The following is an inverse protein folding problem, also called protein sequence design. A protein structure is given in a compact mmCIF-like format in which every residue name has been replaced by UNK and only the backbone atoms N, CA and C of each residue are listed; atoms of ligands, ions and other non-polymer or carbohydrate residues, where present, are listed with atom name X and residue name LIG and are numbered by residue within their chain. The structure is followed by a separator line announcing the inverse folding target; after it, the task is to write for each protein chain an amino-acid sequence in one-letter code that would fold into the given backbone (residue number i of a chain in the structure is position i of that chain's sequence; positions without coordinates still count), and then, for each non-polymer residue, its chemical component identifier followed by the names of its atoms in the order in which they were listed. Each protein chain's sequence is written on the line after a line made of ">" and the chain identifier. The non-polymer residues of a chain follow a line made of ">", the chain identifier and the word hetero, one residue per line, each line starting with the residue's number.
data_IF_562645106662
#
_entry.id   IF_562645106662
#
_cell.length_a   1.000
_cell.length_b   1.000
_cell.length_c   1.000
_cell.angle_alpha   90.00
_cell.angle_beta   90.00
_cell.angle_gamma   90.00
#
_symmetry.space_group_name_H-M   'P 1'
#
loop_
_entity.id
_entity.type
_entity.pdbx_description
1 polymer ?
#
# COMPACT_ATOMS: atom_id res chain seq x y z
N UNK A 1 -0.68 -19.01 16.43
CA UNK A 1 -1.41 -18.69 14.61
C UNK A 1 -0.13 -18.72 13.87
N UNK A 2 0.75 -17.75 14.08
CA UNK A 2 1.79 -17.21 13.45
C UNK A 2 3.45 -18.31 13.91
N UNK A 3 3.61 -19.10 14.83
CA UNK A 3 4.64 -19.94 14.89
C UNK A 3 5.26 -20.66 13.55
N UNK A 4 4.14 -21.52 12.99
CA UNK A 4 4.49 -22.25 12.05
C UNK A 4 4.75 -21.25 10.61
N UNK A 5 4.12 -20.51 10.60
CA UNK A 5 4.05 -19.21 9.42
C UNK A 5 5.79 -18.64 9.35
N UNK A 6 6.14 -18.24 10.54
CA UNK A 6 7.44 -17.59 10.71
C UNK A 6 8.19 -18.97 11.03
N UNK A 7 8.08 -20.49 10.99
CA UNK A 7 8.93 -21.64 10.55
C UNK A 7 8.99 -21.54 9.02
N UNK A 8 8.02 -21.57 8.19
CA UNK A 8 7.91 -21.87 7.33
C UNK A 8 9.00 -20.93 6.45
N UNK A 9 8.55 -19.24 6.77
CA UNK A 9 9.38 -18.44 6.08
C UNK A 9 10.98 -18.90 6.30
N UNK A 10 11.24 -19.17 7.65
CA UNK A 10 12.76 -19.09 7.97
C UNK A 10 13.45 -20.01 7.30
N UNK A 11 12.71 -21.54 6.93
CA UNK A 11 13.34 -22.67 6.07
C UNK A 11 12.68 -22.14 4.77
N UNK A 12 11.88 -21.20 4.08
CA UNK A 12 12.49 -20.90 3.03
C UNK A 12 13.47 -20.15 2.46
N UNK A 13 13.33 -18.88 3.38
CA UNK A 13 14.08 -17.97 3.21
C UNK A 13 15.93 -18.54 2.94
N UNK A 14 16.36 -19.20 4.44
CA UNK A 14 17.39 -20.10 4.74
C UNK A 14 18.04 -19.06 6.00
N UNK A 15 16.52 -17.78 6.35
CA UNK A 15 17.31 -17.34 7.97
C UNK A 15 17.11 -18.60 9.23
N UNK A 16 18.31 -18.12 9.94
CA UNK A 16 18.14 -19.21 10.84
C UNK A 16 16.42 -18.45 12.05
N UNK A 17 16.18 -16.95 12.13
CA UNK A 17 15.95 -16.02 13.04
C UNK A 17 15.45 -14.85 12.32
N UNK A 18 14.10 -15.04 12.89
CA UNK A 18 14.11 -12.78 12.55
C UNK A 18 14.43 -11.85 13.65
N UNK A 19 15.07 -11.17 13.06
CA UNK A 19 15.85 -10.20 14.44
C UNK A 19 14.99 -8.72 14.12
N UNK A 20 13.82 -8.90 14.59
CA UNK A 20 12.96 -7.55 14.00
C UNK A 20 13.85 -6.39 14.14
N UNK A 21 13.86 -5.09 14.14
CA UNK A 21 14.30 -3.95 13.89
C UNK A 21 13.07 -3.19 13.37
N UNK A 22 12.20 -3.48 12.26
CA UNK A 22 11.26 -2.30 11.45
C UNK A 22 10.26 -3.25 10.92
N UNK A 23 9.38 -2.54 11.58
CA UNK A 23 7.77 -2.25 11.04
C UNK A 23 7.02 -1.80 9.61
N UNK A 24 7.21 -2.66 8.26
CA UNK A 24 6.86 -1.59 6.98
C UNK A 24 5.36 -1.80 7.03
N UNK A 25 4.58 -0.76 7.25
CA UNK A 25 3.35 -0.26 6.80
C UNK A 25 3.18 -0.04 5.77
N UNK A 26 1.62 -0.93 4.74
CA UNK A 26 1.18 0.04 3.96
C UNK A 26 0.31 1.15 4.29
N UNK A 27 -0.10 2.00 4.00
CA UNK A 27 -1.16 3.22 4.36
C UNK A 27 -2.60 2.91 4.09
N UNK A 28 -3.00 2.77 3.32
CA UNK A 28 -4.28 2.74 2.93
C UNK A 28 -5.33 1.35 3.14
N UNK A 29 -5.82 1.33 4.26
CA UNK A 29 -6.59 0.28 4.47
C UNK A 29 -5.78 -0.80 5.53
N UNK A 30 -4.55 0.03 6.27
CA UNK A 30 -3.56 -0.78 7.23
C UNK A 30 -3.47 0.53 8.44
N UNK A 31 -3.13 1.93 7.82
CA UNK A 31 -3.40 2.81 8.84
C UNK A 31 -4.26 3.76 9.14
N UNK A 32 -4.98 3.86 7.74
CA UNK A 32 -6.34 4.81 7.24
C UNK A 32 -7.65 3.86 6.58
N UNK A 33 -8.53 4.12 7.41
CA UNK A 33 -9.72 3.77 6.78
C UNK A 33 -10.07 4.56 5.35
N UNK A 34 -9.34 4.44 4.13
CA UNK A 34 -9.03 5.25 2.99
C UNK A 34 -9.79 4.61 2.22
N UNK A 35 -10.17 3.21 1.85
CA UNK A 35 -9.88 2.88 0.72
C UNK A 35 -11.90 2.91 -0.03
N UNK A 36 -12.77 3.20 0.73
CA UNK A 36 -13.51 3.67 0.12
C UNK A 36 -13.33 5.24 -0.54
N UNK A 37 -12.90 6.10 -0.09
CA UNK A 37 -12.76 7.01 -0.46
C UNK A 37 -11.75 7.08 -2.15
N UNK A 38 -10.83 6.57 -1.81
CA UNK A 38 -10.25 6.17 -2.84
C UNK A 38 -10.86 5.25 -3.86
N UNK A 39 -11.85 4.19 -4.01
CA UNK A 39 -12.14 3.77 -4.74
C UNK A 39 -13.67 4.48 -5.51
N UNK A 40 -14.24 5.37 -4.43
CA UNK A 40 -14.97 6.54 -5.44
C UNK A 40 -14.52 7.65 -6.45
N UNK A 41 -13.28 8.03 -5.48
CA UNK A 41 -12.15 8.72 -6.24
C UNK A 41 -12.06 8.25 -7.97
N UNK A 42 -11.35 7.53 -8.02
CA UNK A 42 -10.73 6.16 -9.22
C UNK A 42 -12.48 5.95 -9.91
N UNK A 43 -13.37 5.69 -9.35
CA UNK A 43 -14.33 5.77 -10.17
C UNK A 43 -14.91 6.90 -11.02
N UNK A 44 -15.19 7.95 -10.06
CA UNK A 44 -15.68 9.01 -10.68
C UNK A 44 -14.54 9.65 -11.66
N UNK A 45 -13.61 9.63 -11.45
CA UNK A 45 -12.61 10.16 -12.23
C UNK A 45 -12.44 9.70 -13.75
N UNK A 46 -12.49 7.93 -13.55
CA UNK A 46 -12.17 7.34 -14.68
C UNK A 46 -13.45 7.75 -15.71
N UNK A 47 -14.39 7.63 -15.34
CA UNK A 47 -15.75 7.68 -15.62
C UNK A 47 -15.88 9.25 -16.50
N UNK A 48 -15.41 10.33 -15.57
CA UNK A 48 -14.97 11.74 -16.66
C UNK A 48 -13.87 11.59 -17.74
N UNK A 49 -13.49 10.37 -17.90
CA UNK A 49 -12.23 10.45 -18.98
C UNK A 49 -12.57 9.11 -20.20
N UNK A 50 -13.81 8.80 -19.97
CA UNK A 50 -14.41 7.98 -20.50
C UNK A 50 -13.69 6.37 -20.47
N UNK A 51 -13.43 6.36 -19.25
CA UNK A 51 -12.27 5.17 -18.81
C UNK A 51 -13.03 3.95 -17.90
N UNK A 52 -13.64 2.94 -17.84
CA UNK A 52 -14.31 2.10 -16.95
C UNK A 52 -13.01 1.08 -16.14
N UNK A 53 -13.55 1.70 -14.91
CA UNK A 53 -13.68 1.08 -13.56
C UNK A 53 -13.98 1.04 -12.56
N UNK A 54 -14.60 -0.05 -11.93
CA UNK A 54 -15.95 -0.01 -11.31
C UNK A 54 -15.18 0.44 -10.02
N UNK A 55 -16.05 0.56 -8.85
CA UNK A 55 -15.79 0.47 -7.43
C UNK A 55 -14.92 -0.41 -6.96
N UNK A 56 -15.10 -1.81 -7.24
CA UNK A 56 -14.31 -3.22 -7.08
C UNK A 56 -13.70 -3.62 -7.74
N UNK A 57 -13.69 -2.69 -8.50
CA UNK A 57 -12.25 -2.97 -9.65
C UNK A 57 -10.93 -2.41 -9.24
N UNK A 58 -11.41 -0.97 -8.36
CA UNK A 58 -10.26 0.26 -7.85
C UNK A 58 -9.71 -0.62 -6.66
N UNK A 59 -10.30 -1.48 -5.79
CA UNK A 59 -9.79 -2.63 -4.61
C UNK A 59 -8.27 -3.60 -5.18
N UNK A 60 -9.18 -4.09 -6.14
CA UNK A 60 -8.11 -4.92 -6.83
C UNK A 60 -7.08 -4.09 -7.46
N UNK A 61 -6.88 -3.13 -7.26
CA UNK A 61 -5.35 -1.87 -8.05
C UNK A 61 -4.99 -1.69 -6.67
N UNK A 62 -5.28 -1.91 -5.72
CA UNK A 62 -5.02 -1.34 -4.27
C UNK A 62 -3.59 -1.52 -4.37
N UNK A 63 -2.85 -0.67 -3.84
CA UNK A 63 -0.97 -0.86 -3.86
C UNK A 63 -0.29 0.18 -4.48
N UNK A 64 -1.44 -0.02 -5.99
CA UNK A 64 -0.49 0.36 -7.18
C UNK A 64 -0.43 1.67 -7.39
N UNK A 65 0.82 2.48 -8.40
CA UNK A 65 1.04 3.79 -8.54
C UNK A 65 -0.55 4.06 -9.65
N UNK A 66 -0.62 4.99 -9.06
CA UNK A 66 -1.41 6.14 -9.99
C UNK A 66 -1.13 5.34 -11.66
N UNK A 67 -0.03 6.01 -12.23
CA UNK A 67 0.38 5.62 -13.55
C UNK A 67 -0.17 4.31 -13.96
N UNK A 68 0.37 3.35 -12.64
CA UNK A 68 0.30 1.94 -13.32
C UNK A 68 -1.66 1.46 -13.72
N UNK A 69 -2.42 2.22 -12.48
CA UNK A 69 -3.78 1.79 -12.48
C UNK A 69 -4.19 2.55 -13.92
N UNK A 70 -4.23 4.00 -14.44
CA UNK A 70 -3.94 4.48 -15.48
C UNK A 70 -3.84 3.53 -16.67
N UNK A 71 -2.58 2.82 -16.99
CA UNK A 71 -2.06 2.41 -17.47
C UNK A 71 -2.99 0.95 -18.08
N UNK A 72 -3.26 0.12 -17.11
CA UNK A 72 -3.90 -0.47 -16.81
C UNK A 72 -5.31 -0.38 -17.89
N UNK A 73 -5.89 0.68 -17.46
CA UNK A 73 -7.37 0.32 -18.01
C UNK A 73 -7.32 1.33 -18.86
N UNK A 74 -6.57 2.32 -19.14
CA UNK A 74 -6.43 2.24 -20.67
C UNK A 74 -5.88 1.44 -21.84
N UNK A 75 -4.76 0.33 -21.86
CA UNK A 75 -4.55 0.05 -22.44
C UNK A 75 -5.34 -1.61 -22.85
N UNK A 76 -6.61 -1.89 -21.72
CA UNK A 76 -7.92 -2.25 -21.57
C UNK A 76 -8.57 -2.00 -22.55
N UNK A 77 -8.99 -0.70 -22.90
CA UNK A 77 -9.89 -0.20 -23.41
C UNK A 77 -9.60 0.42 -24.94
N UNK A 78 -7.77 1.01 -25.20
CA UNK A 78 -7.57 1.29 -26.12
C UNK A 78 -6.36 1.17 -26.60
N UNK A 79 -5.76 -0.76 -26.39
CA UNK A 79 -4.96 -1.17 -26.34
C UNK A 79 -3.11 -0.86 -26.68
N UNK A 80 -3.39 0.39 -25.89
CA UNK A 80 -1.97 1.51 -25.82
C UNK A 80 -1.88 2.46 -24.35
N UNK A 81 -0.47 2.21 -24.12
CA UNK A 81 -0.77 3.47 -23.01
C UNK A 81 -1.37 4.56 -22.85
N UNK A 82 -1.76 5.35 -21.82
CA UNK A 82 -2.15 6.76 -21.73
C UNK A 82 -0.70 7.39 -22.19
N UNK A 83 -0.89 8.79 -22.31
CA UNK A 83 0.20 9.96 -22.40
C UNK A 83 0.72 10.11 -20.72
N UNK A 84 2.11 10.54 -20.71
CA UNK A 84 2.40 11.50 -19.87
C UNK A 84 1.61 12.21 -19.02
N UNK A 85 0.61 12.95 -19.99
CA UNK A 85 0.39 14.33 -19.91
C UNK A 85 -1.14 13.83 -19.34
N UNK A 86 -1.92 13.17 -20.15
CA UNK A 86 -3.08 12.41 -19.79
C UNK A 86 -2.86 11.57 -18.47
N UNK A 87 -1.89 10.79 -17.78
CA UNK A 87 -1.60 10.09 -16.74
C UNK A 87 -1.55 11.53 -15.66
N UNK A 88 -0.77 12.14 -16.21
CA UNK A 88 -0.75 13.44 -14.87
C UNK A 88 -1.80 14.18 -14.93
N UNK A 89 -2.61 14.47 -16.07
CA UNK A 89 -3.72 15.28 -15.37
C UNK A 89 -5.20 14.07 -14.58
N UNK A 90 -4.94 12.56 -15.27
CA UNK A 90 -5.83 12.14 -14.19
C UNK A 90 -5.85 11.80 -13.10
N UNK A 91 -4.36 11.77 -12.62
CA UNK A 91 -4.14 11.38 -11.19
C UNK A 91 -4.32 12.92 -10.55
N UNK A 92 -3.75 13.71 -10.98
CA UNK A 92 -4.14 15.23 -10.64
C UNK A 92 -5.71 15.24 -10.02
N UNK A 93 -6.92 15.18 -11.27
CA UNK A 93 -7.76 14.74 -10.77
C UNK A 93 -8.34 14.12 -9.51
N UNK A 94 -8.12 12.80 -9.77
CA UNK A 94 -8.34 11.91 -8.85
C UNK A 94 -7.43 12.26 -7.59
N UNK A 95 -6.81 12.71 -7.14
CA UNK A 95 -5.98 13.31 -6.10
C UNK A 95 -6.69 14.25 -5.32
N UNK A 96 -7.19 15.48 -6.35
CA UNK A 96 -8.78 16.52 -5.52
C UNK A 96 -9.71 15.82 -5.28
N UNK A 97 -10.20 14.68 -6.37
CA UNK A 97 -11.43 14.05 -5.69
C UNK A 97 -11.33 13.32 -4.90
N UNK A 98 -10.31 12.55 -4.43
CA UNK A 98 -10.33 12.13 -2.95
C UNK A 98 -10.11 13.24 -1.61
N UNK A 99 -9.23 14.46 -2.11
CA UNK A 99 -8.70 15.05 -1.01
C UNK A 99 -10.21 16.20 -0.94
N UNK A 100 -11.27 16.46 -1.40
CA UNK A 100 -12.74 16.53 -1.24
C UNK A 100 -13.38 15.99 -0.35
N UNK A 101 -12.82 14.57 -0.01
CA UNK A 101 -13.77 14.10 0.82
C UNK A 101 -13.32 14.65 2.61
N UNK A 102 -14.16 14.15 2.99
CA UNK A 102 -13.07 14.09 4.93
C UNK A 102 -12.26 13.46 4.57
N UNK A 103 -11.03 13.90 5.85
CA UNK A 103 -10.12 13.11 6.15
C UNK A 103 -10.44 11.54 7.24
N UNK A 104 -9.56 10.74 6.26
CA UNK A 104 -9.95 8.98 6.66
C UNK A 104 -9.65 8.83 7.89
N UNK A 105 -10.17 8.16 8.38
CA UNK A 105 -10.48 7.75 9.66
C UNK A 105 -9.28 6.88 10.34
N UNK A 106 -8.32 6.93 11.22
CA UNK A 106 -7.29 5.89 11.72
C UNK A 106 -7.70 4.18 11.62
N UNK A 107 -7.01 3.42 11.27
CA UNK A 107 -7.88 1.90 11.62
C UNK A 107 -7.93 1.72 12.80
N UNK A 108 -8.56 0.75 13.20
CA UNK A 108 -8.88 0.69 14.55
C UNK A 108 -7.05 0.03 15.34
N UNK A 109 -7.01 0.16 15.90
CA UNK A 109 -5.93 -0.58 16.70
C UNK A 109 -4.70 0.61 15.89
N UNK A 110 -4.65 1.03 15.30
CA UNK A 110 -3.09 1.09 14.55
C UNK A 110 -2.41 1.61 15.62
N UNK A 111 -2.95 3.02 16.12
CA UNK A 111 -2.56 3.98 17.41
C UNK A 111 -1.41 2.55 18.35
N UNK A 112 -2.07 2.18 19.00
CA UNK A 112 -1.70 1.01 19.89
C UNK A 112 -0.64 0.36 19.47
N UNK A 113 -1.00 0.05 18.25
CA UNK A 113 -0.15 -1.11 17.63
C UNK A 113 1.59 -0.38 17.73
N UNK A 114 1.15 1.22 16.85
CA UNK A 114 2.26 2.04 16.47
C UNK A 114 3.46 2.00 17.93
N UNK A 115 2.30 2.62 18.87
CA UNK A 115 2.97 3.05 20.25
C UNK A 115 3.66 1.20 20.58
N UNK A 116 3.25 0.31 20.72
CA UNK A 116 3.83 -0.75 21.14
C UNK A 116 5.27 -1.25 20.50
N UNK A 117 5.08 -0.95 19.31
CA UNK A 117 6.38 -0.89 18.01
C UNK A 117 7.57 -0.37 18.86
N UNK A 118 7.04 1.21 19.20
CA UNK A 118 7.68 2.32 19.32
C UNK A 118 8.70 1.57 20.89
N UNK A 119 7.34 1.45 21.91
CA UNK A 119 8.25 1.11 23.04
C UNK A 119 8.71 0.31 22.94
N UNK A 120 8.35 -1.48 22.41
CA UNK A 120 9.78 -2.32 22.14
C UNK A 120 11.15 -1.78 21.09
N UNK A 121 11.33 -0.43 20.72
CA UNK A 121 12.63 -0.41 20.10
C UNK A 121 12.49 -0.38 18.95
N UNK A 122 11.60 -0.66 18.65
CA UNK A 122 11.47 -0.85 16.83
C UNK A 122 10.88 0.27 15.92
N UNK A 123 11.44 0.35 14.47
CA UNK A 123 11.40 1.33 13.88
C UNK A 123 9.79 1.04 12.65
N UNK A 124 8.72 2.37 13.13
CA UNK A 124 7.72 2.11 11.87
C UNK A 124 8.21 2.51 10.67
N UNK A 125 8.03 2.23 9.92
CA UNK A 125 7.70 3.20 8.31
C UNK A 125 6.96 2.61 7.11
N UNK A 126 6.57 3.32 6.65
CA UNK A 126 5.37 3.57 5.87
C UNK A 126 5.92 3.38 4.15
N UNK A 127 5.26 2.52 3.69
CA UNK A 127 5.83 2.15 2.68
C UNK A 127 4.27 2.19 1.37
N UNK A 128 4.22 3.10 1.02
CA UNK A 128 3.02 3.13 -0.08
C UNK A 128 2.56 3.83 -1.66
N UNK A 129 1.68 2.95 -2.13
CA UNK A 129 1.64 3.50 -3.72
C UNK A 129 1.26 4.99 -3.99
N UNK A 130 0.70 5.41 -2.98
CA UNK A 130 0.12 7.14 -3.37
C UNK A 130 1.60 7.80 -3.44
N UNK A 131 1.59 9.05 -4.24
CA UNK A 131 2.18 10.10 -4.22
C UNK A 131 1.46 11.41 -4.37
N UNK A 132 1.13 11.23 -3.18
CA UNK A 132 0.39 12.60 -2.67
C UNK A 132 1.44 13.51 -1.89
N UNK A 133 1.57 14.73 -1.84
CA UNK A 133 2.72 15.78 -1.10
C UNK A 133 1.65 15.59 0.16
N UNK A 134 0.63 15.73 0.91
CA UNK A 134 -0.11 15.79 1.85
C UNK A 134 -0.03 14.24 2.70
N UNK A 135 0.75 13.53 2.24
CA UNK A 135 0.80 12.60 3.12
C UNK A 135 2.04 12.59 4.41
N UNK A 136 2.45 13.07 4.58
CA UNK A 136 3.66 13.56 5.31
C UNK A 136 2.81 14.39 6.36
N UNK A 137 2.06 15.26 6.34
CA UNK A 137 1.09 16.08 7.30
C UNK A 137 -0.05 15.35 7.81
N UNK A 138 -0.92 14.58 6.90
CA UNK A 138 -1.87 13.37 7.47
C UNK A 138 -0.77 12.73 8.64
N UNK A 139 0.31 11.49 7.88
CA UNK A 139 0.42 10.79 9.00
C UNK A 139 1.13 11.48 10.24
N UNK A 140 1.91 12.86 10.43
CA UNK A 140 2.20 13.56 11.43
C UNK A 140 0.75 13.99 12.13
N UNK A 141 -0.32 14.19 11.39
CA UNK A 141 -1.44 15.25 12.56
C UNK A 141 -1.79 13.13 13.13
N UNK A 142 -2.05 12.44 12.63
CA UNK A 142 -2.64 11.13 13.03
C UNK A 142 -2.05 10.41 13.72
N UNK A 143 -0.75 10.71 13.46
CA UNK A 143 0.14 9.83 14.23
C UNK A 143 1.38 10.30 14.55
N UNK A 144 1.49 11.63 15.66
CA UNK A 144 2.48 12.35 16.13
C UNK A 144 3.98 11.74 16.51
N UNK A 145 4.81 11.88 15.93
CA UNK A 145 6.10 11.31 16.16
C UNK A 145 6.40 9.56 15.94
N UNK A 146 5.21 9.37 15.16
CA UNK A 146 5.55 7.98 14.84
C UNK A 146 6.58 7.93 13.12
N UNK A 147 6.22 8.21 12.62
CA UNK A 147 7.20 7.85 11.30
C UNK A 147 7.90 9.75 10.77
N UNK A 148 9.13 9.36 10.15
CA UNK A 148 9.97 10.08 9.27
C UNK A 148 10.02 10.27 7.89
N UNK A 149 9.96 11.25 7.98
CA UNK A 149 10.24 11.39 6.14
C UNK A 149 11.13 10.18 5.50
N UNK A 150 12.10 10.59 5.76
CA UNK A 150 13.69 10.24 5.24
C UNK A 150 13.19 8.52 5.31
N UNK A 151 12.31 8.15 5.87
CA UNK A 151 11.68 6.72 6.53
C UNK A 151 11.11 6.09 5.31
N UNK A 152 10.16 7.03 5.16
CA UNK A 152 8.82 6.90 4.11
C UNK A 152 9.73 6.31 2.49
N UNK A 153 8.42 5.44 2.21
CA UNK A 153 8.63 5.28 0.77
C UNK A 153 7.22 5.24 -0.25
N UNK A 154 6.94 6.35 -0.86
CA UNK A 154 6.12 6.50 -1.30
C UNK A 154 6.19 6.28 -3.54
N UNK A 155 5.12 6.52 -4.10
CA UNK A 155 5.29 6.25 -5.52
C UNK A 155 6.30 7.15 -6.28
N UNK A 156 7.02 8.13 -5.54
CA UNK A 156 8.25 8.98 -6.39
C UNK A 156 9.63 8.66 -5.82
N UNK A 157 9.59 7.34 -4.85
CA UNK A 157 10.57 6.97 -4.82
C UNK A 157 11.25 6.06 -5.66
N UNK A 158 10.13 5.45 -6.29
CA UNK A 158 10.22 4.18 -7.00
C UNK A 158 10.00 4.32 -8.07
N UNK A 159 10.53 3.60 -8.97
CA UNK A 159 10.35 3.11 -10.61
C UNK A 159 8.74 2.47 -11.10
N UNK A 160 9.02 1.26 -10.05
CA UNK A 160 8.09 0.02 -10.17
C UNK A 160 7.26 0.17 -9.01
N UNK A 161 5.94 0.26 -9.00
CA UNK A 161 5.16 0.00 -7.68
C UNK A 161 4.60 -1.71 -7.66
N UNK A 162 3.74 -1.72 -6.44
CA UNK A 162 3.39 -3.47 -6.10
C UNK A 162 2.82 -3.68 -6.77
N UNK A 163 2.78 -5.06 -7.50
CA UNK A 163 3.27 -5.94 -6.78
C UNK A 163 5.09 -6.36 -6.89
N UNK A 164 5.53 -5.44 -7.72
CA UNK A 164 6.96 -5.52 -7.52
C UNK A 164 7.77 -5.13 -6.12
N UNK A 165 8.69 -6.12 -6.01
CA UNK A 165 9.15 -5.61 -4.84
C UNK A 165 10.18 -4.28 -4.56
N UNK A 166 10.21 -3.47 -5.57
CA UNK A 166 11.00 -2.90 -5.50
C UNK A 166 10.74 -1.32 -3.84
N UNK A 167 9.14 -1.25 -4.13
CA UNK A 167 9.14 -0.32 -2.58
C UNK A 167 9.21 -0.43 -1.40
N UNK A 168 9.28 -2.12 -0.93
CA UNK A 168 9.90 -2.57 0.16
C UNK A 168 11.51 -3.42 0.26
N UNK A 169 12.09 -3.11 -1.07
CA UNK A 169 13.73 -3.05 -1.44
C UNK A 169 14.07 -1.93 -0.79
N UNK A 170 13.74 -0.68 -1.14
CA UNK A 170 13.92 0.55 -1.07
C UNK A 170 13.48 0.73 0.74
N UNK A 171 12.33 0.07 1.13
CA UNK A 171 12.24 0.46 2.73
C UNK A 171 13.14 0.30 3.40
N UNK A 172 13.77 -1.14 2.90
CA UNK A 172 15.05 -1.69 3.59
C UNK A 172 16.40 -1.49 3.85
N UNK A 173 16.51 -0.69 2.58
CA UNK A 173 17.75 0.04 2.38
C UNK A 173 17.40 1.76 2.98
N UNK A 174 16.77 2.23 2.92
CA UNK A 174 16.27 3.83 3.66
C UNK A 174 16.26 3.34 5.25
N UNK A 175 15.99 2.00 5.49
CA UNK A 175 15.99 1.93 7.06
C UNK A 175 17.23 1.38 7.72
N UNK A 176 18.17 0.80 6.68
CA UNK A 176 19.54 0.10 7.07
C UNK A 176 19.06 -1.43 7.70
N UNK A 177 17.71 -2.18 7.24
CA UNK A 177 17.93 -3.32 7.54
C UNK A 177 17.80 -4.16 6.70
N UNK A 178 18.28 -5.50 7.25
CA UNK A 178 17.94 -6.90 6.09
C UNK A 178 16.46 -7.26 6.31
N UNK A 179 16.07 -8.21 5.37
CA UNK A 179 14.76 -8.93 5.29
C UNK A 179 14.01 -9.45 5.88
N UNK A 180 15.59 -9.87 7.20
CA UNK A 180 15.06 -10.85 8.03
C UNK A 180 14.71 -10.41 9.96
N UNK A 181 15.15 -8.93 9.67
CA UNK A 181 15.36 -7.71 10.39
C UNK A 181 13.83 -6.88 10.53
N UNK A 182 12.85 -7.04 9.00
CA UNK A 182 11.66 -6.01 8.79
C UNK A 182 10.97 -7.19 8.92
N UNK A 183 9.20 -6.61 9.16
CA UNK A 183 8.21 -7.21 8.70
C UNK A 183 7.04 -6.19 7.67
N UNK A 184 6.64 -6.99 6.89
CA UNK A 184 5.54 -5.68 6.40
C UNK A 184 4.33 -6.28 7.28
N UNK A 185 3.33 -5.33 6.73
CA UNK A 185 1.79 -5.23 7.49
C UNK A 185 1.50 -4.43 6.38
N UNK A 186 -0.02 -5.64 5.87
CA UNK A 186 -0.39 -4.99 4.39
C UNK A 186 -2.22 -5.51 4.64
N UNK A 187 -2.47 -5.20 3.17
CA UNK A 187 -4.17 -5.46 3.35
C UNK A 187 -4.19 -6.11 1.98
N UNK A 188 -3.57 -5.42 1.08
CA UNK A 188 -3.92 -5.67 -0.58
C UNK A 188 -3.02 -6.85 -1.15
N UNK A 189 -3.45 -7.77 -1.41
CA UNK A 189 -2.86 -8.75 -2.28
C UNK A 189 -1.92 -8.29 -3.31
N UNK A 190 -1.86 -7.20 -4.07
CA UNK A 190 -0.41 -6.96 -4.53
C UNK A 190 1.06 -6.46 -3.67
N UNK A 191 0.45 -5.52 -2.58
CA UNK A 191 1.14 -5.39 -1.46
C UNK A 191 2.00 -6.36 -0.54
N UNK A 192 0.68 -7.68 -0.88
CA UNK A 192 1.60 -9.00 0.28
C UNK A 192 2.31 -9.42 -0.77
N UNK A 193 2.43 -9.76 -1.99
CA UNK A 193 2.79 -10.26 -2.92
C UNK A 193 4.43 -9.40 -3.41
N UNK A 194 4.31 -8.11 -3.17
CA UNK A 194 5.66 -7.48 -3.33
C UNK A 194 6.37 -7.02 -1.94
N UNK A 195 5.82 -7.60 -0.83
CA UNK A 195 6.54 -7.83 0.36
C UNK A 195 7.51 -9.42 0.31
N UNK A 196 6.27 -10.34 0.16
CA UNK A 196 7.03 -11.62 -0.25
C UNK A 196 7.95 -11.84 -1.43
N UNK A 197 8.00 -11.01 -2.47
CA UNK A 197 8.87 -11.38 -3.01
C UNK A 197 10.19 -10.57 -2.70
N UNK A 198 10.06 -9.60 -1.88
CA UNK A 198 11.43 -8.95 -1.18
C UNK A 198 11.89 -9.39 -0.34
N UNK A 199 10.98 -10.59 -0.31
CA UNK A 199 12.16 -11.74 0.97
C UNK A 199 11.60 -11.63 2.29
N UNK A 200 10.64 -10.83 3.05
CA UNK A 200 10.15 -10.09 3.85
C UNK A 200 8.92 -10.97 4.15
N UNK A 201 9.16 -11.20 6.04
CA UNK A 201 7.60 -12.00 6.34
C UNK A 201 7.10 -11.08 6.24
N UNK A 202 5.62 -11.22 5.76
CA UNK A 202 4.71 -10.41 5.36
C UNK A 202 3.36 -10.85 6.18
N UNK A 203 2.68 -10.39 7.04
CA UNK A 203 1.23 -10.01 7.57
C UNK A 203 0.31 -9.16 6.67
N UNK A 204 -0.68 -10.43 6.27
CA UNK A 204 -1.65 -9.82 5.67
C UNK A 204 -3.12 -9.56 6.59
N UNK A 205 -3.33 -8.48 6.99
CA UNK A 205 -4.30 -7.66 7.42
C UNK A 205 -5.44 -7.84 6.57
N UNK A 206 -6.38 -8.91 6.72
CA UNK A 206 -7.52 -8.65 5.89
C UNK A 206 -8.72 -8.05 6.99
N UNK A 207 -8.81 -6.95 6.26
CA UNK A 207 -9.91 -5.88 6.81
C UNK A 207 -10.72 -6.16 5.66
N UNK A 208 -12.21 -6.02 6.13
CA UNK A 208 -13.12 -6.14 5.39
C UNK A 208 -13.86 -5.09 4.30
N UNK A 209 -12.35 -4.92 3.62
CA UNK A 209 -12.53 -3.29 2.74
C UNK A 209 -11.86 -4.03 1.42
N UNK A 210 -11.67 -5.49 0.88
CA UNK A 210 -11.15 -5.69 -0.19
C UNK A 210 -12.22 -7.03 -0.20
N UNK A 211 -12.75 -7.14 -1.72
CA UNK A 211 -13.34 -8.24 -1.68
C UNK A 211 -12.82 -9.73 -2.05
N UNK A 212 -13.25 -10.95 -1.10
CA UNK A 212 -12.45 -11.80 -1.03
C UNK A 212 -12.35 -12.37 -2.23
N UNK A 213 -11.70 -13.11 -2.81
CA UNK A 213 -11.51 -14.26 -4.02
C UNK A 213 -12.61 -14.92 -4.49
N UNK A 214 -13.58 -15.07 -3.25
CA UNK A 214 -14.43 -15.83 -3.10
C UNK A 214 -15.41 -15.06 -3.43
N UNK A 215 -15.90 -13.91 -3.19
CA UNK A 215 -16.93 -12.92 -3.18
C UNK A 215 -17.06 -12.32 -4.76
N UNK A 216 -16.08 -12.50 -6.01
CA UNK A 216 -15.45 -11.83 -7.33
C UNK A 216 -16.67 -13.36 -8.12
N UNK A 217 -16.33 -14.70 -7.60
CA UNK A 217 -16.48 -15.69 -7.89
C UNK A 217 -18.26 -16.26 -8.20
N UNK A 218 -19.16 -14.99 -7.28
CA UNK A 218 -20.64 -15.51 -7.00
C UNK A 218 -21.60 -14.88 -8.14
N UNK A 219 -20.96 -14.40 -9.61
CA UNK A 219 -21.45 -13.48 -10.42
C UNK A 219 -21.54 -14.51 -11.70
N UNK A 220 -22.28 -15.36 -11.86
CA UNK A 220 -22.38 -15.96 -13.28
C UNK A 220 -24.20 -15.60 -13.61
#
# INVERSE_FOLDING_TARGET
>A
MFQEAIARYLQSSGHSQIQLKSVLFDMDGVLFNSMPYHADAWHKVMERHDLHLSREEAYLHEGRTGAATINIVYQRQYGKDATPEMIKSIYAEKSAEFNSNPEPERMPGAWEVLQKIKADGLVPMVVTGSGQHSLLDRLSHNFPGMFHRELMVTAFDVKYGKPHPEPYLMALQKGGVKPNEAIVVENAPMGVQAGVAAGIFTIACLLYTSPSPRDISGSR
#
